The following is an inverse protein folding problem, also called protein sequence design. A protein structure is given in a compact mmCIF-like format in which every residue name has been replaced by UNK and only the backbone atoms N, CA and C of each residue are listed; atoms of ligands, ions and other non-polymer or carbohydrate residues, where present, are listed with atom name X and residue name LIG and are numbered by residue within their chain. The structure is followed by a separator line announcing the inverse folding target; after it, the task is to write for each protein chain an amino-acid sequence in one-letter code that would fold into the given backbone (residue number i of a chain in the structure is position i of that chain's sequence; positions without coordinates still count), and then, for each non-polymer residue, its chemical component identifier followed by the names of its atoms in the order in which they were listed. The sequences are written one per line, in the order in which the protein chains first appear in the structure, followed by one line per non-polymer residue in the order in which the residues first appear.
data_IF_744304442010
#
_entry.id   IF_744304442010
#
_cell.length_a   1.000
_cell.length_b   1.000
_cell.length_c   1.000
_cell.angle_alpha   90.00
_cell.angle_beta   90.00
_cell.angle_gamma   90.00
#
_symmetry.space_group_name_H-M   'P 1'
#
loop_
_entity.id
_entity.type
_entity.pdbx_description
1 polymer ?
#
# COMPACT_ATOMS: atom_id res chain seq x y z
N UNK A 1 -4.58 1.90 12.72
CA UNK A 1 -3.42 1.85 13.94
C UNK A 1 -2.12 3.00 12.30
N UNK A 2 -1.16 3.46 13.23
CA UNK A 2 -0.47 4.53 12.71
C UNK A 2 0.80 3.73 13.05
N UNK A 3 1.90 3.22 11.80
CA UNK A 3 3.61 3.02 11.99
C UNK A 3 4.09 3.82 11.35
N UNK A 4 5.47 4.78 12.10
CA UNK A 4 6.53 5.75 11.85
C UNK A 4 7.49 4.64 11.62
N UNK A 5 8.33 5.19 10.41
CA UNK A 5 9.66 4.96 10.21
C UNK A 5 10.35 6.18 10.33
N UNK A 6 11.84 5.83 10.38
CA UNK A 6 12.50 6.89 10.65
C UNK A 6 13.50 6.96 9.35
N UNK A 7 13.23 6.27 8.26
CA UNK A 7 13.45 6.47 7.15
C UNK A 7 12.95 5.15 5.43
N UNK A 8 13.31 5.48 4.47
CA UNK A 8 12.51 5.13 3.54
C UNK A 8 12.66 3.32 3.63
N UNK A 9 14.44 2.90 3.63
CA UNK A 9 14.73 1.65 3.99
C UNK A 9 14.04 0.79 4.86
N UNK A 10 14.39 1.13 5.70
CA UNK A 10 12.91 0.33 7.34
C UNK A 10 11.83 0.35 6.88
N UNK A 11 11.26 1.57 6.33
CA UNK A 11 9.74 1.19 5.67
C UNK A 11 9.06 0.35 4.26
N UNK A 12 10.44 -0.01 3.76
CA UNK A 12 10.16 -0.71 2.61
C UNK A 12 10.97 -1.88 2.92
N UNK A 13 11.66 -2.40 4.10
CA UNK A 13 11.80 -3.61 4.64
C UNK A 13 10.92 -4.03 5.45
N UNK A 14 9.98 -2.89 6.18
CA UNK A 14 8.83 -3.59 6.95
C UNK A 14 7.62 -3.91 6.10
N UNK A 15 7.44 -3.46 5.30
CA UNK A 15 6.34 -3.65 3.98
C UNK A 15 6.78 -4.90 3.37
N UNK A 16 7.96 -5.29 3.44
CA UNK A 16 8.35 -6.56 2.53
C UNK A 16 7.86 -7.34 2.97
N UNK A 17 8.11 -7.67 4.61
CA UNK A 17 8.02 -8.55 5.73
C UNK A 17 6.52 -8.62 5.94
N UNK A 18 5.40 -7.31 6.22
CA UNK A 18 4.07 -7.83 6.47
C UNK A 18 3.34 -8.27 5.07
N UNK A 19 3.64 -7.44 3.87
CA UNK A 19 3.12 -8.01 2.84
C UNK A 19 2.42 -9.58 2.74
N UNK A 20 1.30 -10.02 1.97
CA UNK A 20 1.34 -10.73 2.04
C UNK A 20 1.56 -11.50 0.47
N UNK A 21 1.43 -10.74 -0.05
CA UNK A 21 1.57 -10.55 -1.63
C UNK A 21 2.08 -9.20 -2.07
N UNK A 22 2.40 -9.70 -3.62
CA UNK A 22 3.06 -8.09 -4.43
C UNK A 22 2.05 -7.14 -4.95
N UNK A 23 0.55 -7.35 -4.74
CA UNK A 23 -0.21 -6.15 -4.73
C UNK A 23 -0.67 -5.33 -3.21
N UNK A 24 -0.34 -6.06 -2.11
CA UNK A 24 -0.40 -5.78 -0.97
C UNK A 24 0.85 -4.73 -0.82
N UNK A 25 2.07 -4.96 -0.99
CA UNK A 25 3.25 -4.74 -1.24
C UNK A 25 3.28 -3.16 -2.07
N UNK A 26 2.70 -3.35 -2.95
CA UNK A 26 2.89 -2.00 -3.76
C UNK A 26 2.45 -0.78 -3.15
N UNK A 27 0.80 -1.64 -2.96
CA UNK A 27 -0.42 -0.11 -2.28
C UNK A 27 0.48 0.22 -0.76
N UNK A 28 1.02 -0.53 -0.02
CA UNK A 28 1.59 0.24 0.79
C UNK A 28 3.06 0.95 0.49
N UNK A 29 3.52 0.71 -0.37
CA UNK A 29 4.78 1.56 -0.96
C UNK A 29 4.51 2.77 -1.22
N UNK A 30 2.90 2.67 -2.13
CA UNK A 30 2.89 4.04 -2.60
C UNK A 30 1.79 4.99 -1.43
N UNK A 31 1.10 4.62 -0.68
CA UNK A 31 1.04 5.36 0.33
C UNK A 31 2.00 5.71 1.33
N UNK A 32 3.18 4.97 1.72
CA UNK A 32 4.22 5.59 1.99
C UNK A 32 4.67 6.55 1.36
N UNK A 33 5.06 6.48 -0.26
CA UNK A 33 5.59 7.36 -1.09
C UNK A 33 4.39 8.47 -1.26
N UNK A 34 3.37 8.53 -0.92
CA UNK A 34 2.54 9.42 -0.59
C UNK A 34 2.47 10.29 0.53
N UNK A 35 2.22 9.57 1.84
CA UNK A 35 2.89 10.19 2.77
C UNK A 35 3.71 10.89 2.98
N UNK A 36 5.09 10.54 2.37
CA UNK A 36 6.28 11.32 3.19
C UNK A 36 6.10 12.59 1.77
N UNK A 37 5.64 12.60 0.23
CA UNK A 37 5.72 13.63 -0.53
C UNK A 37 4.41 14.64 0.30
N UNK A 38 3.91 14.37 1.03
CA UNK A 38 2.61 15.61 1.58
C UNK A 38 2.68 15.68 2.89
N UNK A 39 3.78 15.01 3.75
CA UNK A 39 3.74 15.67 5.04
C UNK A 39 5.31 14.97 5.29
N UNK A 40 6.34 14.87 4.30
CA UNK A 40 7.37 14.94 4.83
C UNK A 40 8.19 13.83 5.78
N UNK A 41 7.12 13.05 5.95
CA UNK A 41 7.18 11.58 6.99
C UNK A 41 7.10 10.44 6.35
N UNK A 42 8.01 9.91 6.61
CA UNK A 42 7.67 7.90 6.13
C UNK A 42 6.64 7.33 7.16
N UNK A 43 5.30 7.28 7.30
CA UNK A 43 4.37 6.62 7.97
C UNK A 43 3.44 5.95 6.95
N UNK A 44 2.76 4.87 7.84
CA UNK A 44 1.41 4.11 7.32
C UNK A 44 0.38 3.87 8.13
N UNK A 45 -0.87 3.85 7.05
CA UNK A 45 -2.26 3.95 8.26
C UNK A 45 -2.53 2.14 7.48
N UNK A 46 -2.42 1.45 8.99
CA UNK A 46 -3.61 0.38 8.45
C UNK A 46 -4.46 0.23 9.24
N UNK A 47 -5.49 0.02 8.25
CA UNK A 47 -6.95 -0.14 8.98
C UNK A 47 -6.82 -1.94 9.15
N UNK A 48 -7.36 -2.37 10.05
CA UNK A 48 -7.94 -3.49 10.22
C UNK A 48 -8.73 -4.15 9.30
N UNK A 49 -9.38 -3.56 7.99
CA UNK A 49 -9.63 -4.26 7.24
C UNK A 49 -9.12 -3.67 5.66
N UNK A 50 -8.00 -4.00 5.47
CA UNK A 50 -7.41 -3.02 4.32
C UNK A 50 -8.12 -4.38 3.05
N UNK A 51 -9.40 -3.82 3.26
CA UNK A 51 -10.42 -4.91 1.98
C UNK A 51 -9.59 -5.12 0.67
N UNK A 52 -10.06 -6.42 0.22
CA UNK A 52 -9.82 -6.96 -1.18
C UNK A 52 -9.95 -6.23 -1.93
N UNK A 53 -8.22 -6.13 -2.60
CA UNK A 53 -8.10 -5.14 -3.70
C UNK A 53 -8.75 -5.57 -5.04
N UNK A 54 -9.63 -5.43 -5.42
CA UNK A 54 -10.53 -6.19 -6.48
C UNK A 54 -9.88 -5.57 -7.83
N UNK A 55 -9.19 -6.42 -8.52
CA UNK A 55 -8.91 -6.50 -10.17
C UNK A 55 -10.11 -6.24 -10.76
N UNK A 56 -9.89 -5.07 -11.13
CA UNK A 56 -11.02 -4.60 -12.08
C UNK A 56 -10.69 -5.45 -13.51
N UNK A 57 -10.49 -6.52 -13.26
CA UNK A 57 -10.27 -7.62 -14.89
C UNK A 57 -12.15 -7.80 -15.03
N UNK A 58 -12.85 -7.03 -16.16
CA UNK A 58 -13.55 -7.49 -16.35
C UNK A 58 -14.57 -5.80 -17.14
N UNK A 59 -13.88 -6.02 -18.19
CA UNK A 59 -14.62 -4.89 -19.39
C UNK A 59 -16.01 -5.37 -19.43
N UNK A 60 -17.16 -4.69 -19.45
CA UNK A 60 -17.96 -5.22 -20.28
C UNK A 60 -18.50 -4.65 -21.44
N UNK A 61 -17.59 -4.73 -22.25
CA UNK A 61 -17.69 -4.56 -23.65
C UNK A 61 -17.84 -5.08 -24.40
N UNK A 62 -18.39 -6.64 -24.61
CA UNK A 62 -18.51 -7.08 -25.30
C UNK A 62 -20.12 -8.43 -24.94
N UNK A 63 -20.87 -7.82 -25.27
CA UNK A 63 -22.22 -8.53 -25.81
C UNK A 63 -23.14 -7.93 -26.45
N UNK A 64 -22.76 -7.92 -27.88
CA UNK A 64 -23.84 -8.26 -29.26
C UNK A 64 -24.65 -7.26 -29.50
#
# INVERSE_FOLDING_TARGET
MKIRFNGRLEAIEWIANYAENEGQFEVLREQLNFNHIYEGFYFLKIEEEMGEVVSLDKNPRESR
#
